data_IF_365472084904
#
_entry.id   IF_365472084904
#
_cell.length_a   1.000
_cell.length_b   1.000
_cell.length_c   1.000
_cell.angle_alpha   90.00
_cell.angle_beta   90.00
_cell.angle_gamma   90.00
#
_symmetry.space_group_name_H-M   'P 1'
#
loop_
_entity.id
_entity.type
_entity.pdbx_description
1 polymer ?
#
# COMPACT_ATOMS: atom_id res chain seq x y z
N UNK A 1 -23.00 13.47 -6.91
CA UNK A 1 -22.53 12.63 -7.27
C UNK A 1 -23.04 11.08 -6.14
N UNK A 2 -24.11 11.08 -5.47
CA UNK A 2 -24.71 10.10 -5.00
C UNK A 2 -25.23 9.04 -5.77
N UNK A 3 -25.17 8.56 -6.83
CA UNK A 3 -26.03 7.88 -7.99
C UNK A 3 -25.50 6.87 -7.38
N UNK A 4 -27.29 6.45 -7.84
CA UNK A 4 -27.44 4.53 -7.82
C UNK A 4 -27.14 3.58 -7.31
N UNK A 5 -25.44 3.46 -7.55
CA UNK A 5 -24.52 2.39 -6.96
C UNK A 5 -24.83 2.48 -5.58
N UNK A 6 -24.63 3.70 -4.79
CA UNK A 6 -24.82 4.12 -3.39
C UNK A 6 -25.88 2.92 -2.77
N UNK A 7 -27.17 2.88 -3.56
CA UNK A 7 -28.50 2.21 -3.21
C UNK A 7 -28.39 1.08 -3.21
N UNK A 8 -27.77 0.63 -4.36
CA UNK A 8 -27.35 -1.30 -4.48
C UNK A 8 -26.31 -1.43 -3.42
N UNK A 9 -25.67 -0.95 -3.28
CA UNK A 9 -24.20 -1.25 -2.35
C UNK A 9 -25.24 -1.28 -0.25
N UNK A 10 -25.72 -0.63 -0.42
CA UNK A 10 -26.52 -0.40 0.67
C UNK A 10 -27.71 -1.38 0.79
N UNK A 11 -28.33 -2.34 -0.44
CA UNK A 11 -29.39 -3.23 -0.28
C UNK A 11 -28.69 -4.73 -0.29
N UNK A 12 -27.00 -4.35 -0.48
CA UNK A 12 -26.26 -5.96 -0.46
C UNK A 12 -25.65 -6.14 0.66
N UNK A 13 -26.02 -5.03 1.24
CA UNK A 13 -25.57 -4.88 3.38
C UNK A 13 -26.81 -4.85 4.17
N UNK A 14 -27.02 -5.70 4.36
CA UNK A 14 -28.12 -6.24 5.52
C UNK A 14 -27.88 -4.70 6.52
N UNK A 15 -28.99 -4.29 7.03
CA UNK A 15 -28.71 -3.37 8.45
C UNK A 15 -27.84 -3.73 9.45
N UNK A 16 -27.78 -5.12 9.85
CA UNK A 16 -27.20 -6.08 11.09
C UNK A 16 -25.55 -6.06 10.68
N UNK A 17 -25.35 -5.92 9.63
CA UNK A 17 -23.82 -6.26 9.25
C UNK A 17 -23.47 -4.28 8.83
N UNK A 18 -24.04 -3.58 8.25
CA UNK A 18 -23.85 -2.03 8.19
C UNK A 18 -23.47 -1.67 9.90
N UNK A 19 -24.37 -1.60 10.91
CA UNK A 19 -24.50 -1.20 11.95
C UNK A 19 -23.19 -1.92 12.39
N UNK A 20 -22.65 -3.25 12.85
CA UNK A 20 -21.71 -4.01 12.95
C UNK A 20 -20.37 -3.45 12.47
N UNK A 21 -20.29 -2.39 10.96
CA UNK A 21 -19.19 -1.99 10.57
C UNK A 21 -19.08 -0.73 11.19
N UNK A 22 -20.06 0.05 11.46
CA UNK A 22 -20.22 1.24 11.90
C UNK A 22 -19.69 0.96 13.36
N UNK A 23 -20.62 0.38 14.08
CA UNK A 23 -19.85 0.36 15.40
C UNK A 23 -18.37 0.25 15.66
N UNK A 24 -18.13 -0.72 14.92
CA UNK A 24 -16.45 -1.03 14.96
C UNK A 24 -15.34 -0.49 14.52
N UNK A 25 -15.83 0.25 13.32
CA UNK A 25 -15.40 1.59 13.08
C UNK A 25 -15.09 2.99 14.41
N UNK A 26 -16.08 3.00 14.82
CA UNK A 26 -16.15 4.16 16.00
C UNK A 26 -15.31 3.74 17.15
N UNK A 27 -15.47 2.76 16.94
CA UNK A 27 -14.67 2.01 17.97
C UNK A 27 -12.73 2.60 17.71
N UNK A 28 -12.96 2.44 16.85
CA UNK A 28 -11.23 2.85 16.47
C UNK A 28 -10.92 4.26 16.08
N UNK A 29 -11.90 4.86 15.88
CA UNK A 29 -11.88 6.29 15.79
C UNK A 29 -12.08 7.24 17.72
N UNK A 30 -12.61 6.23 18.19
CA UNK A 30 -12.44 6.95 19.67
C UNK A 30 -10.87 6.43 20.32
N UNK A 31 -10.65 5.72 20.25
CA UNK A 31 -9.34 5.07 20.65
C UNK A 31 -8.19 5.80 20.15
N UNK A 32 -8.41 6.17 18.53
CA UNK A 32 -7.18 6.36 18.19
C UNK A 32 -7.11 7.96 18.42
N UNK A 33 -5.76 8.58 19.14
CA UNK A 33 -5.47 9.83 18.81
C UNK A 33 -4.89 10.00 17.35
N UNK A 34 -4.81 8.92 16.85
CA UNK A 34 -3.80 9.08 14.93
C UNK A 34 -4.90 9.26 14.05
N UNK A 35 -4.86 10.53 13.70
CA UNK A 35 -5.11 10.92 12.37
C UNK A 35 -5.27 10.26 11.17
N UNK A 36 -4.57 9.21 11.25
CA UNK A 36 -4.31 8.86 10.23
C UNK A 36 -5.53 7.75 9.30
N UNK A 37 -6.08 7.28 10.21
CA UNK A 37 -7.52 6.68 9.38
C UNK A 37 -8.95 7.54 9.28
N UNK A 38 -9.18 7.72 7.61
CA UNK A 38 -10.66 8.45 7.80
C UNK A 38 -11.36 8.10 7.34
N UNK A 39 -12.39 8.76 7.20
CA UNK A 39 -13.64 8.64 6.70
C UNK A 39 -13.61 7.87 5.08
N UNK A 40 -12.47 8.31 4.51
CA UNK A 40 -12.28 7.76 3.19
C UNK A 40 -11.80 6.24 3.22
N UNK A 41 -10.82 5.78 4.80
CA UNK A 41 -10.68 4.32 4.84
C UNK A 41 -12.44 4.03 4.81
N UNK A 42 -12.99 3.93 5.77
CA UNK A 42 -14.50 3.59 5.81
C UNK A 42 -15.01 3.81 4.94
N UNK A 43 -15.29 4.59 4.20
CA UNK A 43 -16.32 4.02 2.62
C UNK A 43 -15.13 3.14 1.75
N UNK A 44 -14.23 3.29 1.51
CA UNK A 44 -13.47 2.33 0.62
C UNK A 44 -13.55 0.88 0.91
N UNK A 45 -13.60 0.67 2.22
CA UNK A 45 -14.00 -0.81 3.12
C UNK A 45 -15.99 -1.45 2.69
N UNK A 46 -16.41 -0.51 2.68
CA UNK A 46 -17.67 -0.26 2.56
C UNK A 46 -17.81 -0.56 0.89
N UNK A 47 -18.00 0.29 0.52
CA UNK A 47 -17.63 0.20 -1.29
C UNK A 47 -17.08 -1.45 -2.02
N UNK A 48 -15.92 -1.50 -1.14
CA UNK A 48 -15.11 -2.90 -1.72
C UNK A 48 -15.75 -4.06 -1.25
N UNK A 49 -16.36 -3.99 -0.37
CA UNK A 49 -17.08 -5.37 0.29
C UNK A 49 -18.11 -5.35 -0.68
N UNK A 50 -19.30 -4.62 -0.29
CA UNK A 50 -20.56 -4.77 -1.04
C UNK A 50 -20.22 -5.06 -2.47
N UNK A 51 -19.09 -4.09 -3.37
CA UNK A 51 -18.65 -4.77 -5.05
C UNK A 51 -18.64 -6.28 -4.64
N UNK A 52 -17.71 -6.53 -4.05
CA UNK A 52 -17.81 -8.14 -3.74
C UNK A 52 -18.64 -9.10 -3.76
N UNK A 53 -19.50 -8.48 -2.23
CA UNK A 53 -20.80 -9.73 -2.71
C UNK A 53 -21.73 -9.59 -3.43
N UNK A 54 -22.08 -8.39 -4.12
CA UNK A 54 -22.43 -8.05 -5.45
C UNK A 54 -22.11 -8.90 -6.43
N UNK A 55 -20.95 -8.88 -6.70
CA UNK A 55 -19.61 -9.97 -7.97
C UNK A 55 -20.05 -11.24 -7.59
N UNK A 56 -20.38 -11.93 -6.81
CA UNK A 56 -20.43 -13.01 -5.99
C UNK A 56 -21.82 -13.75 -5.79
N UNK A 57 -23.11 -12.23 -6.07
CA UNK A 57 -24.08 -12.92 -5.80
C UNK A 57 -24.38 -13.36 -4.25
N UNK A 58 -23.70 -13.16 -3.28
CA UNK A 58 -23.75 -13.94 -1.88
C UNK A 58 -24.94 -13.18 -1.15
N UNK A 59 -25.48 -14.67 -0.35
CA UNK A 59 -26.68 -13.76 0.38
C UNK A 59 -26.50 -14.39 1.74
N UNK A 60 -27.48 -14.06 2.26
CA UNK A 60 -27.49 -14.27 4.26
C UNK A 60 -26.91 -15.57 4.68
N UNK A 61 -26.88 -16.66 3.95
CA UNK A 61 -26.39 -17.90 4.01
C UNK A 61 -25.05 -18.48 3.81
N UNK A 62 -24.52 -17.47 2.86
CA UNK A 62 -23.03 -17.04 3.10
C UNK A 62 -22.04 -16.36 3.80
N UNK A 63 -22.70 -16.56 5.04
CA UNK A 63 -22.13 -15.87 6.37
C UNK A 63 -20.58 -15.62 6.08
N UNK A 64 -20.04 -16.83 6.24
CA UNK A 64 -18.53 -17.35 5.90
C UNK A 64 -17.82 -16.92 5.57
N UNK A 65 -18.53 -16.39 3.86
CA UNK A 65 -17.70 -15.68 2.59
C UNK A 65 -17.58 -14.18 3.03
N UNK A 66 -18.73 -13.76 3.48
CA UNK A 66 -19.10 -12.12 3.45
C UNK A 66 -18.02 -12.12 4.69
N UNK A 67 -17.70 -12.67 6.04
CA UNK A 67 -17.01 -12.28 6.70
C UNK A 67 -15.67 -12.25 6.28
N UNK A 68 -15.16 -13.31 5.54
CA UNK A 68 -14.06 -13.21 5.29
C UNK A 68 -13.21 -12.32 3.78
N UNK A 69 -14.71 -11.77 3.34
CA UNK A 69 -14.41 -10.40 2.26
C UNK A 69 -14.49 -9.34 3.18
N UNK A 70 -14.65 -8.85 4.37
CA UNK A 70 -14.70 -8.15 5.56
C UNK A 70 -13.87 -8.30 6.45
N UNK A 71 -13.44 -9.04 6.39
CA UNK A 71 -11.94 -9.46 7.67
C UNK A 71 -10.73 -9.10 6.38
N UNK A 72 -11.22 -9.35 5.28
CA UNK A 72 -9.91 -9.18 3.99
C UNK A 72 -9.82 -7.49 4.01
N UNK A 73 -10.40 -7.16 3.73
CA UNK A 73 -11.11 -5.65 3.46
C UNK A 73 -10.57 -4.78 4.91
N UNK A 74 -10.86 -5.23 5.97
CA UNK A 74 -10.33 -4.25 7.19
C UNK A 74 -8.96 -4.50 7.06
N UNK A 75 -8.04 -5.32 6.75
CA UNK A 75 -7.00 -5.46 6.84
C UNK A 75 -5.95 -4.35 6.01
N UNK A 76 -6.87 -5.22 4.78
CA UNK A 76 -6.58 -3.89 3.32
C UNK A 76 -6.47 -2.35 3.84
N UNK A 77 -7.56 -2.04 4.12
CA UNK A 77 -7.98 -1.07 4.71
C UNK A 77 -7.16 -0.17 5.41
N UNK A 78 -7.15 -0.88 7.17
CA UNK A 78 -7.06 -0.52 8.11
C UNK A 78 -5.29 -1.35 9.24
N UNK A 79 -4.87 -2.05 8.11
CA UNK A 79 -3.55 -2.09 8.52
C UNK A 79 -2.04 -1.14 9.01
N UNK A 80 -3.01 0.25 9.15
CA UNK A 80 -1.59 0.86 9.07
C UNK A 80 -1.12 1.30 10.37
N UNK A 81 -0.77 0.26 11.37
CA UNK A 81 -0.53 0.73 12.53
C UNK A 81 -0.02 -0.57 13.55
N UNK A 82 1.40 -0.49 14.06
CA UNK A 82 1.55 -1.83 14.94
C UNK A 82 1.68 -0.95 16.63
N UNK A 83 1.57 0.21 16.19
CA UNK A 83 1.42 1.13 18.14
C UNK A 83 0.94 0.59 19.00
N UNK A 84 0.07 -0.69 19.19
CA UNK A 84 -0.59 -1.39 20.00
C UNK A 84 -0.17 -2.52 19.76
N UNK A 85 -0.48 -3.40 21.07
CA UNK A 85 -0.36 -5.29 20.96
C UNK A 85 -1.26 -5.65 20.36
N UNK A 86 -2.54 -4.57 19.55
CA UNK A 86 -3.32 -5.39 18.91
C UNK A 86 -3.39 -4.50 17.55
N UNK A 87 -3.52 -4.80 15.91
CA UNK A 87 -3.20 -3.71 15.25
C UNK A 87 -4.85 -3.19 15.11
N UNK A 88 -5.32 -2.33 14.69
CA UNK A 88 -6.75 -1.61 14.44
C UNK A 88 -7.56 -2.44 13.90
N UNK A 89 -7.55 -2.96 12.53
CA UNK A 89 -7.91 -4.35 11.68
C UNK A 89 -8.11 -5.32 12.96
N UNK A 90 -7.31 -6.18 13.27
CA UNK A 90 -8.00 -7.06 14.74
C UNK A 90 -8.57 -6.38 15.84
N UNK A 91 -8.74 -5.21 16.23
CA UNK A 91 -9.52 -4.32 16.74
C UNK A 91 -10.90 -4.54 16.58
N UNK A 92 -11.05 -3.99 15.43
CA UNK A 92 -12.21 -3.73 14.28
C UNK A 92 -12.70 -5.17 14.25
N UNK A 93 -12.26 -5.78 13.90
CA UNK A 93 -12.62 -7.24 13.62
C UNK A 93 -13.13 -8.21 14.47
N UNK A 94 -12.69 -8.11 16.23
CA UNK A 94 -13.09 -8.31 17.25
C UNK A 94 -14.73 -7.57 17.61
N UNK A 95 -14.65 -6.28 17.15
CA UNK A 95 -15.59 -5.72 17.44
C UNK A 95 -16.56 -6.00 16.91
N UNK A 96 -16.62 -6.08 15.58
CA UNK A 96 -17.81 -6.65 14.40
C UNK A 96 -18.06 -7.71 15.25
N UNK A 97 -17.20 -8.59 15.06
CA UNK A 97 -17.90 -10.58 15.91
C UNK A 97 -18.58 -10.19 16.70
N UNK A 98 -18.50 -9.77 17.46
CA UNK A 98 -19.36 -9.50 18.92
C UNK A 98 -20.60 -8.67 18.46
N UNK A 99 -20.52 -7.35 17.75
CA UNK A 99 -21.55 -7.12 17.57
C UNK A 99 -22.89 -8.05 16.88
N UNK A 100 -22.20 -8.56 15.94
CA UNK A 100 -22.95 -9.52 14.89
C UNK A 100 -23.17 -10.69 15.45
N UNK A 101 -22.89 -11.26 16.75
CA UNK A 101 -22.83 -12.31 17.59
C UNK A 101 -22.17 -13.84 16.62
N UNK A 102 -21.10 -13.23 16.38
CA UNK A 102 -20.24 -14.29 15.14
C UNK A 102 -18.40 -14.73 16.08
N UNK A 103 -18.86 -14.54 17.11
CA UNK A 103 -17.50 -15.05 17.91
C UNK A 103 -16.80 -15.89 17.50
N UNK A 104 -17.20 -17.12 16.80
CA UNK A 104 -16.66 -18.26 16.32
C UNK A 104 -15.74 -18.12 14.89
N UNK A 105 -15.75 -16.85 14.27
CA UNK A 105 -15.57 -16.47 13.64
C UNK A 105 -14.03 -15.91 13.48
N UNK A 106 -13.56 -15.60 14.68
CA UNK A 106 -12.08 -14.68 14.96
C UNK A 106 -11.01 -15.72 14.49
N UNK A 107 -10.96 -16.65 14.75
CA UNK A 107 -9.83 -17.73 14.45
C UNK A 107 -10.09 -18.45 13.28
N UNK A 108 -11.21 -18.74 12.59
CA UNK A 108 -11.68 -19.46 11.60
C UNK A 108 -11.11 -19.14 9.94
N UNK A 109 -10.72 -17.34 10.33
CA UNK A 109 -10.79 -16.68 8.59
C UNK A 109 -9.45 -16.48 8.87
N UNK A 110 -8.40 -16.79 7.47
CA UNK A 110 -7.43 -16.80 7.62
C UNK A 110 -6.85 -15.18 6.88
N UNK A 111 -6.07 -14.38 6.95
CA UNK A 111 -6.00 -12.98 6.33
C UNK A 111 -4.86 -13.10 5.19
N UNK A 112 -4.83 -12.34 3.79
CA UNK A 112 -4.13 -12.32 3.45
C UNK A 112 -2.38 -11.97 3.99
N UNK A 113 -1.82 -12.22 2.98
CA UNK A 113 -0.40 -11.92 2.77
C UNK A 113 -0.34 -10.34 2.46
N UNK A 114 1.07 -9.27 3.20
CA UNK A 114 1.05 -8.31 2.08
C UNK A 114 1.32 -8.09 1.31
N UNK A 115 1.76 -8.94 0.66
CA UNK A 115 2.21 -8.98 -0.83
C UNK A 115 0.73 -9.04 -1.73
N UNK A 116 0.15 -9.92 -1.37
CA UNK A 116 -1.42 -10.60 -1.96
C UNK A 116 -2.19 -9.39 -1.47
N UNK A 117 -2.03 -8.55 -0.63
CA UNK A 117 -2.55 -7.49 -0.45
C UNK A 117 -2.59 -6.39 -1.52
N UNK A 118 -1.27 -5.81 -1.69
CA UNK A 118 -0.40 -5.25 -2.56
C UNK A 118 -0.85 -5.41 -4.34
N UNK A 119 -1.21 -6.63 -4.49
CA UNK A 119 -1.03 -7.14 -5.90
C UNK A 119 -3.20 -6.97 -6.05
N UNK A 120 -3.71 -6.64 -4.84
CA UNK A 120 -4.81 -6.94 -5.06
C UNK A 120 -5.66 -5.24 -5.36
N UNK A 121 -4.48 -4.37 -4.90
CA UNK A 121 -4.29 -3.12 -4.48
C UNK A 121 -4.42 -2.82 -6.24
N UNK A 122 -3.54 -3.20 -6.48
CA UNK A 122 -2.86 -2.51 -8.12
C UNK A 122 -3.47 -2.94 -9.61
N UNK A 123 -4.47 -4.53 -9.01
CA UNK A 123 -5.10 -5.01 -9.86
C UNK A 123 -6.62 -4.09 -9.62
N UNK A 124 -7.05 -3.37 -8.83
CA UNK A 124 -8.42 -3.07 -8.68
C UNK A 124 -8.18 -1.37 -9.33
N UNK A 125 -8.83 -1.37 -10.58
CA UNK A 125 -8.89 -0.10 -10.80
C UNK A 125 -9.66 0.99 -10.48
N UNK A 126 -10.95 0.71 -9.71
CA UNK A 126 -11.73 1.45 -8.48
C UNK A 126 -11.02 1.78 -7.39
N UNK A 127 -10.32 1.22 -7.20
CA UNK A 127 -9.54 1.38 -6.29
C UNK A 127 -8.43 2.77 -5.60
N UNK A 128 -8.21 2.84 -4.67
CA UNK A 128 -7.16 4.20 -4.00
C UNK A 128 -6.48 4.15 -4.12
N UNK A 129 -5.64 4.91 -4.86
CA UNK A 129 -3.56 4.68 -5.06
C UNK A 129 -2.93 3.95 -3.97
N UNK A 130 -2.06 3.25 -4.18
CA UNK A 130 -1.31 2.78 -3.21
C UNK A 130 -0.27 3.94 -2.58
N UNK A 131 -0.19 3.49 -1.29
CA UNK A 131 1.42 4.06 -0.07
C UNK A 131 1.62 2.94 -0.16
N UNK A 132 2.85 2.76 0.31
CA UNK A 132 3.88 2.53 1.18
C UNK A 132 4.80 2.34 1.98
N UNK A 133 4.58 2.42 2.84
CA UNK A 133 5.38 3.47 4.37
C UNK A 133 6.21 2.04 4.74
N UNK A 134 7.74 2.94 4.19
CA UNK A 134 8.58 1.46 4.86
C UNK A 134 9.74 1.93 5.48
N UNK A 135 10.09 1.11 6.62
CA UNK A 135 10.92 1.63 7.40
C UNK A 135 12.79 1.74 7.23
N UNK A 136 13.24 0.73 6.04
CA UNK A 136 14.51 0.05 5.27
C UNK A 136 14.33 0.72 4.30
N UNK A 137 15.49 1.19 3.47
CA UNK A 137 15.88 1.51 2.01
C UNK A 137 15.68 0.39 1.02
N UNK A 138 16.24 -0.97 1.58
CA UNK A 138 16.56 -1.92 1.51
C UNK A 138 15.04 -2.83 0.73
N UNK A 139 14.28 -2.00 1.89
CA UNK A 139 12.72 -2.96 1.67
C UNK A 139 12.21 -2.39 0.44
N UNK A 140 12.48 -0.94 0.06
CA UNK A 140 12.03 0.45 -0.65
C UNK A 140 12.28 -0.67 -2.23
N UNK A 141 13.47 -0.70 -2.42
CA UNK A 141 14.23 -1.36 -3.49
C UNK A 141 13.38 -2.53 -3.89
N UNK A 142 13.15 -3.35 -2.70
CA UNK A 142 12.48 -4.92 -2.56
C UNK A 142 11.49 -4.77 -3.51
N UNK A 143 9.90 -3.40 -2.75
CA UNK A 143 8.69 -3.75 -3.20
C UNK A 143 9.28 -3.30 -4.60
N UNK A 144 9.75 -2.42 -4.88
CA UNK A 144 9.77 -1.46 -6.45
C UNK A 144 10.57 -2.91 -7.32
N UNK A 145 11.44 -3.27 -6.89
CA UNK A 145 11.87 -4.84 -7.75
C UNK A 145 10.50 -5.79 -8.40
N UNK A 146 9.75 -5.95 -7.09
CA UNK A 146 9.01 -6.72 -7.12
C UNK A 146 7.60 -6.70 -8.00
N UNK A 147 6.99 -5.62 -7.82
CA UNK A 147 5.72 -4.30 -8.71
C UNK A 147 6.59 -4.49 -10.17
N UNK A 148 7.79 -4.22 -10.26
CA UNK A 148 8.46 -4.63 -11.95
C UNK A 148 8.11 -5.73 -12.31
N UNK A 149 8.56 -6.99 -11.65
CA UNK A 149 8.53 -8.13 -12.27
C UNK A 149 7.26 -8.88 -12.23
N UNK A 150 6.35 -8.75 -11.08
CA UNK A 150 4.68 -8.90 -11.49
C UNK A 150 3.82 -8.55 -12.54
N UNK A 151 4.32 -7.54 -12.85
CA UNK A 151 3.46 -6.53 -13.97
C UNK A 151 4.00 -7.25 -15.29
N UNK A 152 5.25 -7.70 -15.24
CA UNK A 152 6.07 -7.73 -16.51
C UNK A 152 5.35 -9.02 -16.65
N UNK A 153 5.02 -10.03 -15.60
CA UNK A 153 4.50 -11.76 -15.36
C UNK A 153 3.22 -11.69 -15.78
N UNK A 154 2.42 -10.53 -15.73
CA UNK A 154 1.36 -9.86 -15.78
C UNK A 154 0.79 -9.89 -17.43
N UNK A 155 1.95 -9.19 -18.27
CA UNK A 155 1.56 -9.04 -19.56
C UNK A 155 1.10 -7.39 -19.41
N UNK A 156 1.11 -6.99 -18.25
CA UNK A 156 0.37 -5.60 -18.13
C UNK A 156 1.47 -4.60 -17.92
N UNK A 157 1.01 -3.19 -18.60
CA UNK A 157 1.26 -1.81 -18.47
C UNK A 157 2.50 -1.99 -18.13
N UNK A 158 3.53 -1.14 -18.71
CA UNK A 158 4.60 -0.69 -18.29
C UNK A 158 4.81 -0.19 -16.60
N UNK A 159 5.88 -0.28 -15.78
CA UNK A 159 5.96 0.10 -15.12
C UNK A 159 6.87 1.18 -14.83
N UNK A 160 6.64 2.43 -14.69
CA UNK A 160 7.68 3.39 -15.02
C UNK A 160 7.96 3.99 -13.42
N UNK A 161 9.18 4.23 -12.81
CA UNK A 161 9.49 4.74 -11.12
C UNK A 161 10.28 6.41 -11.99
N UNK A 162 9.72 7.18 -10.90
CA UNK A 162 10.67 8.31 -10.60
C UNK A 162 10.47 8.78 -9.38
N UNK A 163 11.72 9.32 -9.32
CA UNK A 163 12.96 9.37 -8.04
C UNK A 163 13.02 10.88 -8.14
N UNK A 164 13.04 11.21 -6.93
CA UNK A 164 12.81 12.99 -6.90
C UNK A 164 14.74 13.10 -6.19
N UNK A 165 14.84 14.01 -7.16
CA UNK A 165 16.40 14.68 -7.13
C UNK A 165 16.24 14.75 -5.52
N UNK A 166 17.52 14.65 -4.99
CA UNK A 166 17.93 15.27 -3.81
C UNK A 166 18.31 16.01 -3.58
N UNK A 167 19.03 16.78 -4.93
CA UNK A 167 20.30 17.68 -4.81
C UNK A 167 19.28 19.32 -4.73
N UNK A 168 20.35 20.09 -4.05
CA UNK A 168 19.55 21.45 -3.41
C UNK A 168 19.29 22.50 -4.55
N UNK A 169 20.75 22.06 -5.68
CA UNK A 169 20.36 22.92 -7.02
C UNK A 169 18.56 22.35 -7.28
N UNK A 170 18.08 21.38 -7.46
CA UNK A 170 16.85 20.78 -8.00
C UNK A 170 15.98 20.91 -7.19
N UNK A 171 15.73 20.74 -5.83
CA UNK A 171 14.72 21.15 -5.07
C UNK A 171 14.04 22.06 -5.36
N UNK A 172 14.32 23.23 -5.80
CA UNK A 172 13.45 24.66 -6.09
C UNK A 172 13.25 24.89 -7.45
N UNK A 173 14.05 23.60 -8.48
CA UNK A 173 14.01 24.81 -9.65
C UNK A 173 12.74 24.24 -10.00
N UNK A 174 12.15 25.21 -10.87
CA UNK A 174 10.78 24.78 -11.60
C UNK A 174 10.98 24.18 -12.71
N UNK A 175 11.87 24.31 -13.45
CA UNK A 175 12.25 23.58 -14.52
C UNK A 175 12.26 21.88 -14.19
N UNK A 176 12.64 21.69 -13.52
CA UNK A 176 12.96 19.85 -12.96
C UNK A 176 11.63 19.61 -12.13
N UNK A 177 10.61 20.71 -11.36
CA UNK A 177 9.26 20.57 -11.42
C UNK A 177 8.53 20.31 -12.69
N UNK A 178 8.62 20.78 -13.54
CA UNK A 178 7.89 20.92 -15.03
C UNK A 178 8.20 19.43 -15.27
N UNK A 179 10.17 19.46 -15.84
CA UNK A 179 9.86 18.30 -16.76
C UNK A 179 9.30 16.91 -15.99
N UNK A 180 9.22 16.86 -14.82
CA UNK A 180 8.84 15.35 -13.77
C UNK A 180 7.06 15.63 -13.65
N UNK A 181 6.80 16.61 -13.95
CA UNK A 181 5.03 16.74 -13.95
C UNK A 181 4.97 16.48 -15.58
N UNK A 182 5.98 16.60 -16.71
CA UNK A 182 5.38 16.10 -18.10
C UNK A 182 5.56 14.92 -17.97
N UNK A 183 6.77 14.14 -17.46
CA UNK A 183 6.81 12.30 -17.22
C UNK A 183 5.58 11.61 -16.73
N UNK A 184 5.49 12.29 -15.27
CA UNK A 184 3.90 11.92 -14.65
C UNK A 184 3.05 11.92 -15.63
N UNK A 185 2.43 12.79 -16.45
CA UNK A 185 1.38 13.08 -17.39
C UNK A 185 1.31 12.03 -18.71
N UNK A 186 2.61 11.46 -19.16
CA UNK A 186 2.81 11.06 -19.89
C UNK A 186 2.48 9.44 -19.74
N UNK A 187 3.08 8.98 -18.24
CA UNK A 187 2.70 8.15 -18.05
C UNK A 187 1.21 7.66 -18.06
N UNK A 188 0.76 8.92 -17.11
CA UNK A 188 -0.88 8.52 -16.82
C UNK A 188 -1.92 8.78 -18.05
N UNK A 189 -1.31 9.14 -18.78
CA UNK A 189 -2.19 8.86 -20.02
C UNK A 189 -2.03 7.82 -20.98
N UNK A 190 -0.63 6.70 -20.70
CA UNK A 190 -0.07 5.82 -21.57
C UNK A 190 -0.64 4.46 -20.95
N UNK A 191 -1.37 4.78 -19.64
CA UNK A 191 -2.13 3.69 -18.55
C UNK A 191 -1.06 2.83 -18.01
N UNK A 192 0.51 3.55 -17.79
CA UNK A 192 1.65 2.73 -16.95
C UNK A 192 1.25 2.50 -15.24
N UNK A 193 1.99 2.08 -14.76
CA UNK A 193 2.20 1.78 -13.29
C UNK A 193 2.78 3.12 -12.85
N UNK A 194 2.75 3.92 -12.01
CA UNK A 194 3.58 4.86 -12.03
C UNK A 194 4.19 4.87 -10.54
N UNK A 195 5.71 4.49 -10.02
CA UNK A 195 6.07 4.61 -9.11
C UNK A 195 6.36 5.68 -8.14
N UNK A 196 6.14 6.56 -7.29
CA UNK A 196 6.71 7.60 -6.96
C UNK A 196 7.90 7.28 -5.95
N UNK A 197 9.05 7.72 -5.75
CA UNK A 197 9.67 7.91 -4.55
C UNK A 197 10.17 9.58 -4.68
N UNK A 198 10.15 9.73 -3.30
CA UNK A 198 11.03 11.12 -2.98
C UNK A 198 9.97 12.22 -3.85
N UNK A 199 9.05 12.38 -4.31
CA UNK A 199 8.54 12.94 -5.19
C UNK A 199 7.38 13.92 -4.47
N UNK A 200 8.01 14.72 -2.90
CA UNK A 200 7.37 15.63 -2.50
C UNK A 200 7.02 17.14 -3.22
N UNK A 201 7.96 17.03 -4.41
CA UNK A 201 7.71 18.72 -4.85
C UNK A 201 6.53 18.74 -6.01
N UNK A 202 6.35 17.66 -6.16
CA UNK A 202 5.28 17.70 -7.05
C UNK A 202 3.76 17.06 -6.48
N UNK A 203 3.31 16.48 -5.60
CA UNK A 203 2.41 15.89 -4.99
C UNK A 203 0.85 17.18 -4.74
N UNK A 204 1.49 18.13 -4.66
CA UNK A 204 0.37 19.58 -4.80
C UNK A 204 0.07 19.73 -5.93
N UNK A 205 1.08 19.13 -7.22
CA UNK A 205 0.27 19.43 -8.24
C UNK A 205 -0.66 18.01 -9.44
N UNK A 206 -0.52 17.11 -8.42
CA UNK A 206 -1.16 15.73 -8.65
C UNK A 206 -2.32 16.24 -7.89
N UNK A 207 -2.78 16.82 -7.06
CA UNK A 207 -3.70 16.90 -6.10
C UNK A 207 -4.87 16.21 -6.17
N UNK A 208 -5.57 16.60 -8.02
CA UNK A 208 -6.56 16.45 -8.19
C UNK A 208 -6.75 14.74 -8.56
N UNK A 209 -5.27 14.53 -9.19
CA UNK A 209 -5.18 13.03 -9.71
C UNK A 209 -5.58 12.03 -8.17
N UNK A 210 -4.41 12.19 -7.40
CA UNK A 210 -4.89 11.42 -5.99
C UNK A 210 -6.20 11.50 -5.59
N UNK A 211 -6.46 12.94 -5.44
CA UNK A 211 -7.81 12.37 -4.90
C UNK A 211 -9.15 11.58 -6.31
N UNK A 212 -8.96 11.28 -7.00
CA UNK A 212 -9.51 10.34 -8.32
C UNK A 212 -10.70 11.38 -8.80
N UNK A 213 -10.66 12.68 -8.53
CA UNK A 213 -11.50 13.86 -8.79
C UNK A 213 -11.47 14.11 -10.46
N UNK A 214 -12.20 13.08 -10.88
CA UNK A 214 -12.01 12.98 -12.69
C UNK A 214 -13.73 13.41 -13.45
N UNK A 215 -13.39 14.06 -14.20
CA UNK A 215 -14.65 14.57 -15.26
C UNK A 215 -14.25 13.41 -15.97
N UNK A 216 -15.57 12.72 -15.98
CA UNK A 216 -16.28 11.46 -17.40
C UNK A 216 -16.60 12.28 -18.67
N UNK A 217 -16.17 12.29 -19.74
CA UNK A 217 -16.45 12.48 -21.13
C UNK A 217 -16.69 11.03 -21.83
N UNK A 218 -17.67 10.69 -22.57
CA UNK A 218 -17.18 9.58 -23.59
C UNK A 218 -16.54 8.44 -23.34
N UNK A 219 -16.90 8.13 -22.26
CA UNK A 219 -16.18 6.97 -21.55
C UNK A 219 -14.61 7.36 -21.34
N UNK A 220 -14.17 8.29 -21.12
CA UNK A 220 -12.87 8.63 -20.83
C UNK A 220 -12.78 9.16 -19.76
N UNK A 221 -11.48 9.32 -19.00
CA UNK A 221 -11.57 9.98 -17.80
C UNK A 221 -10.62 11.45 -17.92
N UNK A 222 -10.59 12.08 -17.02
CA UNK A 222 -9.68 13.46 -17.56
C UNK A 222 -9.82 14.61 -15.94
N UNK A 223 -8.60 14.28 -15.61
CA UNK A 223 -8.43 15.29 -13.92
C UNK A 223 -7.14 16.51 -14.62
N UNK A 224 -7.33 17.40 -13.60
CA UNK A 224 -6.89 18.73 -13.35
C UNK A 224 -5.35 18.34 -12.85
N UNK A 225 -3.95 18.77 -13.69
CA UNK A 225 -2.58 18.71 -13.24
C UNK A 225 -2.18 20.02 -13.19
N UNK A 226 -2.06 20.44 -12.10
CA UNK A 226 -1.47 22.01 -11.67
C UNK A 226 -0.16 21.93 -11.83
N UNK A 227 0.53 22.85 -13.09
CA UNK A 227 1.59 23.51 -13.62
C UNK A 227 2.30 24.43 -13.16
N UNK A 228 2.73 25.07 -12.05
CA UNK A 228 2.84 25.74 -12.03
C UNK A 228 1.64 26.57 -11.69
N UNK A 229 1.52 28.34 -11.42
CA UNK A 229 0.32 29.02 -11.11
C UNK A 229 -0.35 29.10 -12.07
N UNK A 230 -0.57 29.08 -13.74
CA UNK A 230 -1.11 29.52 -14.64
C UNK A 230 -1.59 27.97 -15.75
N UNK A 231 -0.76 27.23 -15.57
CA UNK A 231 -1.03 26.12 -16.29
C UNK A 231 -1.87 24.66 -15.56
N UNK A 232 -3.07 24.65 -15.94
CA UNK A 232 -3.87 23.81 -15.31
C UNK A 232 -4.16 22.53 -16.26
N UNK A 233 -3.41 22.20 -16.85
CA UNK A 233 -3.85 21.15 -18.18
C UNK A 233 -5.09 19.91 -17.68
N UNK A 234 -5.94 19.51 -18.80
CA UNK A 234 -6.95 18.77 -18.09
C UNK A 234 -5.92 17.13 -19.04
N UNK A 235 -5.15 16.72 -18.45
CA UNK A 235 -4.47 15.40 -18.64
C UNK A 235 -5.89 14.52 -18.79
N UNK A 236 -5.81 12.78 -19.49
CA UNK A 236 -6.66 12.12 -19.86
C UNK A 236 -5.81 11.27 -18.85
N UNK A 237 -6.92 10.73 -18.20
CA UNK A 237 -6.56 9.12 -17.17
C UNK A 237 -7.22 8.24 -17.48
N UNK A 238 -5.97 7.24 -18.62
CA UNK A 238 -6.29 5.94 -18.61
C UNK A 238 -6.48 5.20 -17.59
N UNK A 239 -7.64 4.14 -18.16
CA UNK A 239 -8.30 3.15 -17.15
C UNK A 239 -7.45 2.00 -16.01
N UNK A 240 -6.46 2.34 -17.53
CA UNK A 240 -5.15 0.68 -16.84
C UNK A 240 -3.99 1.57 -15.75
N UNK A 241 -4.23 2.84 -15.91
CA UNK A 241 -3.58 3.83 -14.93
C UNK A 241 -3.54 3.44 -13.83
N UNK A 242 -2.24 2.85 -13.06
CA UNK A 242 -1.93 3.02 -11.10
C UNK A 242 -0.76 3.92 -10.66
N UNK A 243 -1.33 4.47 -9.41
CA UNK A 243 0.13 5.34 -8.57
C UNK A 243 0.51 4.40 -7.84
N UNK A 244 1.32 4.43 -7.40
CA UNK A 244 2.63 3.37 -6.23
C UNK A 244 3.24 4.63 -5.62
N UNK A 245 2.69 5.12 -4.28
CA UNK A 245 4.01 5.97 -3.65
C UNK A 245 4.80 5.33 -2.47
N UNK A 246 6.21 5.20 -2.46
CA UNK A 246 6.61 4.62 -1.82
C UNK A 246 7.55 6.12 -0.90
N UNK A 247 7.06 5.77 0.32
CA UNK A 247 7.81 6.96 1.51
C UNK A 247 8.36 6.07 2.40
N UNK A 248 9.66 6.81 3.13
CA UNK A 248 9.88 6.55 4.18
C UNK A 248 9.19 6.84 5.37
N UNK A 249 9.48 5.95 6.25
CA UNK A 249 8.91 5.92 7.52
C UNK A 249 8.70 7.06 8.89
N UNK A 250 9.80 7.82 8.09
CA UNK A 250 9.95 9.21 8.79
C UNK A 250 9.57 10.21 7.80
N UNK A 251 9.43 9.99 6.87
CA UNK A 251 9.06 10.91 5.95
C UNK A 251 7.44 11.17 6.01
N UNK A 252 6.86 10.00 6.33
CA UNK A 252 5.45 9.40 6.86
C UNK A 252 5.07 10.36 8.40
N UNK A 253 5.81 10.34 8.86
CA UNK A 253 5.76 11.58 10.07
C UNK A 253 5.78 12.86 9.67
N UNK A 254 6.01 13.78 8.92
CA UNK A 254 5.84 14.87 8.72
C UNK A 254 4.76 14.98 7.73
N UNK A 255 4.07 14.02 7.21
CA UNK A 255 3.34 14.31 5.92
C UNK A 255 2.04 14.59 6.15
N UNK A 256 1.15 15.41 5.69
CA UNK A 256 -0.14 16.07 5.94
C UNK A 256 -1.09 14.64 6.33
N UNK A 257 -1.72 15.27 7.09
CA UNK A 257 -3.13 13.62 7.24
C UNK A 257 -3.97 13.76 6.09
N UNK A 258 -4.17 14.99 5.23
CA UNK A 258 -4.98 15.40 4.44
C UNK A 258 -4.52 14.60 2.97
N UNK A 259 -3.36 14.40 3.09
CA UNK A 259 -2.60 13.75 1.86
C UNK A 259 -2.59 12.18 2.12
N UNK A 260 -1.99 11.80 3.16
CA UNK A 260 -2.73 10.45 3.39
C UNK A 260 -3.37 9.70 3.54
N UNK A 261 -4.83 10.69 3.93
CA UNK A 261 -6.42 9.96 3.57
C UNK A 261 -6.81 10.21 2.14
N UNK A 262 -5.68 10.28 1.03
CA UNK A 262 -6.16 9.95 -0.41
C UNK A 262 -5.70 9.01 -0.84
N UNK A 263 -4.83 7.98 0.07
CA UNK A 263 -3.95 6.83 -0.53
C UNK A 263 -4.86 5.51 0.80
N UNK A 264 -4.92 4.25 -0.41
CA UNK A 264 -4.37 3.03 0.67
C UNK A 264 -3.12 2.80 0.92
N UNK A 265 -2.88 2.78 2.40
CA UNK A 265 -1.82 2.80 3.76
C UNK A 265 -1.35 1.45 3.83
N UNK A 266 -0.18 0.98 3.47
CA UNK A 266 0.02 -0.51 4.11
C UNK A 266 1.49 -0.02 4.53
N UNK A 267 1.56 0.11 5.68
CA UNK A 267 2.98 -0.03 6.68
C UNK A 267 3.77 -1.60 6.74
N UNK A 268 4.91 -1.27 6.12
CA UNK A 268 5.91 -2.49 5.66
C UNK A 268 7.20 -2.52 6.83
N UNK A 269 7.52 -3.21 7.82
CA UNK A 269 8.64 -3.39 7.93
C UNK A 269 8.99 -4.61 7.87
N UNK A 270 10.49 -4.86 7.45
CA UNK A 270 11.30 -5.96 7.53
C UNK A 270 10.86 -7.25 8.07
N UNK A 271 10.56 -7.08 9.15
CA UNK A 271 9.88 -8.69 9.87
C UNK A 271 8.72 -9.10 9.62
N UNK A 272 8.14 -8.03 8.60
CA UNK A 272 6.62 -8.54 8.57
C UNK A 272 6.29 -9.32 7.18
N UNK A 273 7.41 -9.51 6.42
CA UNK A 273 7.94 -10.03 4.95
C UNK A 273 8.73 -10.99 5.17
N UNK A 274 9.56 -11.45 6.18
CA UNK A 274 10.42 -12.00 6.58
C UNK A 274 9.68 -13.13 7.08
N UNK A 275 9.77 -14.36 6.55
CA UNK A 275 9.07 -15.95 7.23
C UNK A 275 9.99 -16.92 7.57
N UNK A 276 9.68 -18.04 8.47
CA UNK A 276 10.85 -18.96 9.52
C UNK A 276 11.69 -18.99 8.65
N UNK A 277 11.59 -19.31 7.25
CA UNK A 277 12.54 -20.30 6.15
C UNK A 277 13.89 -18.83 6.23
N UNK A 278 13.05 -17.53 5.94
CA UNK A 278 13.99 -16.42 5.44
C UNK A 278 14.92 -16.33 6.60
N UNK A 279 14.29 -16.30 7.63
CA UNK A 279 14.92 -15.71 9.16
C UNK A 279 15.89 -17.24 9.23
N UNK A 280 15.68 -17.83 9.06
CA UNK A 280 16.24 -19.48 9.28
C UNK A 280 17.96 -19.39 8.36
N UNK A 281 17.99 -18.64 7.14
CA UNK A 281 18.56 -18.49 5.86
C UNK A 281 19.49 -17.23 6.14
N UNK A 282 18.89 -16.06 7.08
CA UNK A 282 19.70 -14.99 7.13
C UNK A 282 20.62 -15.60 8.22
N UNK A 283 20.21 -16.58 9.36
CA UNK A 283 21.05 -16.61 10.34
C UNK A 283 22.36 -17.51 10.03
N UNK A 284 22.17 -18.47 9.22
CA UNK A 284 22.64 -19.60 9.03
C UNK A 284 23.97 -18.52 7.95
N UNK A 285 23.48 -18.00 7.16
CA UNK A 285 24.95 -16.93 6.75
C UNK A 285 25.56 -16.15 7.78
N UNK A 286 24.78 -15.35 8.81
CA UNK A 286 25.85 -14.84 9.68
C UNK A 286 27.05 -15.62 10.29
N UNK A 287 26.06 -17.02 10.93
CA UNK A 287 27.02 -18.02 11.17
C UNK A 287 28.32 -18.46 10.38
N UNK A 288 27.79 -18.60 8.83
CA UNK A 288 28.97 -18.88 8.61
C UNK A 288 29.97 -17.90 8.03
N UNK A 289 29.87 -15.96 7.95
CA UNK A 289 30.08 -15.46 8.12
C UNK A 289 31.24 -15.16 8.85
N UNK A 290 30.81 -15.27 10.57
CA UNK A 290 31.34 -15.60 11.76
C UNK A 290 32.41 -16.65 11.89
N UNK A 291 31.97 -17.99 11.11
CA UNK A 291 33.14 -19.14 11.33
C UNK A 291 34.65 -18.45 10.39
N UNK A 292 34.02 -16.87 9.90
CA UNK A 292 35.54 -16.72 8.91
C UNK A 292 36.44 -15.51 9.96
N UNK A 293 36.09 -14.96 10.65
CA UNK A 293 36.72 -14.60 12.13
C UNK A 293 37.58 -15.24 12.66
N UNK A 294 37.18 -16.70 12.92
CA UNK A 294 37.73 -17.57 13.61
C UNK A 294 39.38 -17.92 13.34
N UNK A 295 39.69 -17.83 12.03
CA UNK A 295 40.72 -18.39 11.05
C UNK A 295 42.23 -17.91 11.74
N UNK A 296 42.09 -16.49 12.27
CA UNK A 296 43.39 -16.17 12.33
C UNK A 296 43.26 -15.23 14.40
N UNK A 297 43.47 -15.67 15.20
CA UNK A 297 43.56 -15.92 16.79
C UNK A 297 44.50 -14.16 17.07
N UNK A 298 45.05 -13.81 16.13
CA UNK A 298 45.93 -12.56 16.39
C UNK A 298 44.74 -11.48 15.91
N UNK A 299 44.12 -11.53 14.40
CA UNK A 299 43.45 -10.32 14.58
C UNK A 299 42.07 -10.47 14.80
N UNK A 300 40.95 -9.57 15.26
CA UNK A 300 39.87 -9.07 15.00
C UNK A 300 39.30 -8.91 14.44
N UNK A 301 38.58 -9.53 13.02
CA UNK A 301 37.84 -9.61 11.62
C UNK A 301 36.39 -8.67 12.30
N UNK A 302 35.90 -7.81 11.86
CA UNK A 302 34.65 -7.33 11.83
C UNK A 302 33.41 -7.46 10.57
N UNK A 303 32.14 -7.71 10.26
CA UNK A 303 31.80 -8.19 8.99
C UNK A 303 32.32 -7.16 8.07
N UNK A 304 32.22 -5.86 8.40
CA UNK A 304 32.62 -4.83 7.54
C UNK A 304 34.15 -5.14 6.83
N UNK A 305 35.17 -5.72 7.66
CA UNK A 305 36.15 -5.82 6.82
C UNK A 305 36.22 -7.46 6.00
N UNK A 306 35.13 -7.99 5.97
CA UNK A 306 34.80 -9.65 4.87
C UNK A 306 33.83 -8.81 3.83
N UNK A 307 32.62 -7.99 4.19
CA UNK A 307 32.20 -7.69 3.00
C UNK A 307 31.77 -6.23 3.26
N UNK A 308 32.22 -5.45 2.29
CA UNK A 308 32.30 -4.12 1.66
C UNK A 308 30.87 -3.88 1.87
N UNK A 309 30.20 -2.87 2.92
CA UNK A 309 29.05 -2.17 3.07
C UNK A 309 28.40 -3.08 3.88
N UNK A 310 28.52 -4.17 4.53
CA UNK A 310 27.75 -5.02 5.66
C UNK A 310 26.34 -4.24 6.73
N UNK A 311 25.54 -4.76 6.00
CA UNK A 311 24.39 -4.30 6.77
C UNK A 311 23.28 -5.57 7.47
N UNK A 312 23.02 -5.91 8.24
CA UNK A 312 22.44 -6.86 8.77
C UNK A 312 20.38 -6.88 8.25
N UNK A 313 19.82 -5.30 7.76
CA UNK A 313 19.36 -5.76 7.06
C UNK A 313 18.92 -5.58 5.64
N UNK A 314 20.22 -5.34 5.02
CA UNK A 314 20.70 -5.59 3.70
C UNK A 314 21.14 -6.94 3.26
N UNK A 315 21.64 -7.59 4.21
CA UNK A 315 21.37 -9.48 4.05
C UNK A 315 20.26 -10.13 4.08
N UNK A 316 18.72 -9.45 5.02
CA UNK A 316 17.73 -10.32 4.71
C UNK A 316 16.70 -9.57 3.44
N UNK A 317 17.03 -8.33 3.26
CA UNK A 317 16.72 -8.16 1.97
C UNK A 317 17.40 -9.18 0.38
N UNK A 318 18.81 -9.64 0.48
CA UNK A 318 19.15 -10.33 -0.25
C UNK A 318 18.82 -11.75 -0.07
N UNK A 319 18.19 -12.03 1.10
CA UNK A 319 17.81 -13.51 1.52
C UNK A 319 16.25 -13.49 1.08
N UNK A 320 15.46 -12.45 0.85
CA UNK A 320 14.14 -12.36 0.58
C UNK A 320 14.36 -12.46 -1.33
N UNK A 321 15.09 -11.88 -1.74
CA UNK A 321 15.59 -11.61 -2.97
C UNK A 321 15.76 -12.59 -3.53
N UNK A 322 16.64 -13.36 -3.00
CA UNK A 322 16.99 -14.57 -3.84
C UNK A 322 16.32 -16.02 -3.81
N UNK A 323 14.94 -15.89 -2.61
CA UNK A 323 14.06 -16.46 -2.73
C UNK A 323 12.85 -16.36 -3.82
N UNK A 324 12.56 -15.13 -3.99
CA UNK A 324 12.33 -14.61 -5.10
C UNK A 324 12.34 -15.13 -6.28
N UNK A 325 13.50 -14.82 -6.74
CA UNK A 325 14.58 -15.83 -7.55
C UNK A 325 14.06 -17.17 -8.17
N UNK A 326 14.14 -17.70 -6.94
CA UNK A 326 14.60 -19.70 -6.72
C UNK A 326 12.54 -19.66 -6.89
N UNK A 327 12.13 -19.10 -6.14
CA UNK A 327 10.59 -19.92 -6.24
C UNK A 327 9.28 -19.48 -7.13
N UNK A 328 10.32 -18.44 -8.42
CA UNK A 328 9.67 -18.44 -9.66
C UNK A 328 10.18 -19.03 -10.76
#
# INVERSE_FOLDING_TARGET
IASSYDRLVAEQLNKILSHGLATAFSEILNESTTSLIGMRDYYSLIKSVAKDVGKYNLNEDDSIQIFTIIKKYMKKYFDQLRSFDISPHEKMWIKFCKETNHIELLDKIQLPTTKSSIDSSIQQIDGRYLMLIIDKCCVQDYFESYIIQKEVENNRSNVFTLIGSQMALDINNNTYVYHTISDSILNIENGSILILKKMNNIYSSLYDLFNQNFIQIEDKYYCRIAMGNYLNPQCHVNKLFYCVIIIDHNDFKHADVTFLNRFEKHIIHLENIMDNCHLSTVKAILDWIESFKNINQQHYFTYQHLIVNFNQDYLAYLVLKAYEHYNS
#
